data_IF_074895885308
#
_entry.id   IF_074895885308
#
_cell.length_a   1.000
_cell.length_b   1.000
_cell.length_c   1.000
_cell.angle_alpha   90.00
_cell.angle_beta   90.00
_cell.angle_gamma   90.00
#
_symmetry.space_group_name_H-M   'P 1'
#
loop_
_entity.id
_entity.type
_entity.pdbx_description
1 polymer ?
#
# COMPACT_ATOMS: atom_id res chain seq x y z
N UNK A 1 -14.15 -31.96 3.06
CA UNK A 1 -15.00 -31.89 1.53
C UNK A 1 -14.84 -30.13 1.11
N UNK A 2 -14.77 -30.62 -0.35
CA UNK A 2 -14.30 -29.39 -1.17
C UNK A 2 -15.43 -28.44 -1.34
N UNK A 3 -14.87 -27.19 -0.71
CA UNK A 3 -15.95 -26.10 -0.73
C UNK A 3 -15.26 -24.79 -2.18
N UNK A 4 -16.53 -24.47 -2.50
CA UNK A 4 -15.93 -23.35 -3.51
C UNK A 4 -17.15 -21.99 -3.23
N UNK A 5 -16.57 -20.86 -3.45
CA UNK A 5 -17.53 -19.37 -3.52
C UNK A 5 -16.71 -18.69 -5.01
N UNK A 6 -17.91 -17.91 -5.35
CA UNK A 6 -17.97 -16.89 -6.29
C UNK A 6 -17.29 -15.51 -5.60
N UNK A 7 -16.17 -14.63 -5.86
CA UNK A 7 -15.39 -13.52 -5.70
C UNK A 7 -16.05 -12.72 -7.07
N UNK A 8 -16.59 -11.91 -6.86
CA UNK A 8 -17.14 -10.76 -7.58
C UNK A 8 -15.93 -9.49 -7.71
N UNK A 9 -15.50 -9.00 -8.77
CA UNK A 9 -14.44 -7.89 -8.22
C UNK A 9 -15.23 -6.89 -9.99
N UNK A 10 -14.91 -5.91 -9.52
CA UNK A 10 -15.75 -4.52 -10.35
C UNK A 10 -14.82 -3.74 -10.55
N UNK A 11 -13.81 -3.31 -11.32
CA UNK A 11 -13.11 -2.42 -11.34
C UNK A 11 -13.92 -1.21 -11.76
N UNK A 12 -14.04 0.47 -11.32
CA UNK A 12 -14.94 1.09 -11.01
C UNK A 12 -13.64 2.63 -11.70
N UNK A 13 -12.77 2.34 -11.46
CA UNK A 13 -12.11 4.11 -11.80
C UNK A 13 -11.34 3.97 -13.14
N UNK A 14 -11.80 2.76 -13.98
CA UNK A 14 -11.66 3.25 -15.83
C UNK A 14 -9.77 3.04 -15.74
N UNK A 15 -9.31 1.94 -14.59
CA UNK A 15 -8.13 2.17 -15.25
C UNK A 15 -7.82 0.19 -15.33
N UNK A 16 -6.58 -0.04 -16.26
CA UNK A 16 -6.26 -1.34 -16.63
C UNK A 16 -5.61 -1.63 -15.19
N UNK A 17 -6.48 -2.85 -14.32
CA UNK A 17 -5.56 -3.28 -13.03
C UNK A 17 -4.35 -4.49 -13.57
N UNK A 18 -3.46 -4.59 -13.27
CA UNK A 18 -2.89 -6.05 -13.22
C UNK A 18 -2.32 -6.39 -12.21
N UNK A 19 -2.69 -7.60 -12.09
CA UNK A 19 -2.11 -8.08 -10.96
C UNK A 19 -2.39 -7.30 -9.28
N UNK A 20 -3.71 -6.39 -9.68
CA UNK A 20 -3.45 -5.31 -8.72
C UNK A 20 -4.24 -6.51 -7.39
N UNK A 21 -3.80 -5.53 -6.00
CA UNK A 21 -3.99 -7.02 -4.59
C UNK A 21 -5.53 -5.97 -4.13
N UNK A 22 -6.70 -6.96 -4.33
CA UNK A 22 -7.73 -6.56 -3.83
C UNK A 22 -8.10 -7.35 -2.77
N UNK A 23 -8.62 -6.76 -1.76
CA UNK A 23 -8.88 -7.52 -0.54
C UNK A 23 -10.37 -7.57 -0.58
N UNK A 24 -11.14 -9.22 0.43
CA UNK A 24 -12.31 -9.02 0.38
C UNK A 24 -12.55 -9.87 1.89
N UNK A 25 -13.75 -9.71 2.70
CA UNK A 25 -14.32 -10.44 3.91
C UNK A 25 -15.12 -11.56 3.93
N UNK A 26 -14.67 -12.59 3.49
CA UNK A 26 -15.29 -13.59 3.84
C UNK A 26 -16.21 -14.34 5.05
N UNK A 27 -17.32 -14.73 5.16
CA UNK A 27 -17.76 -15.32 6.40
C UNK A 27 -17.80 -16.88 5.94
N UNK A 28 -17.45 -17.29 6.82
CA UNK A 28 -17.32 -19.11 6.63
C UNK A 28 -18.29 -19.71 8.52
N UNK A 29 -19.29 -20.64 7.85
CA UNK A 29 -20.39 -21.86 8.30
C UNK A 29 -19.26 -22.34 9.52
N UNK A 30 -19.87 -22.77 10.74
CA UNK A 30 -18.99 -23.43 11.74
C UNK A 30 -18.52 -24.76 11.36
N UNK A 31 -17.28 -25.25 11.41
CA UNK A 31 -16.75 -26.35 11.60
C UNK A 31 -16.02 -26.49 9.85
N UNK A 32 -16.67 -25.22 8.59
CA UNK A 32 -16.34 -25.27 7.14
C UNK A 32 -15.15 -25.65 6.95
N UNK A 33 -14.40 -24.07 7.06
CA UNK A 33 -12.67 -23.71 7.70
C UNK A 33 -12.00 -23.76 8.47
N UNK A 34 -10.89 -24.00 8.73
CA UNK A 34 -10.28 -23.66 9.61
C UNK A 34 -8.71 -23.01 9.34
N UNK A 35 -8.23 -22.56 10.44
CA UNK A 35 -6.76 -21.71 10.70
C UNK A 35 -5.80 -22.73 9.51
N UNK A 36 -5.31 -22.62 8.49
CA UNK A 36 -4.11 -23.47 7.79
C UNK A 36 -4.37 -24.61 6.84
N UNK A 37 -6.19 -24.45 7.09
CA UNK A 37 -6.77 -25.52 5.74
C UNK A 37 -6.27 -24.80 4.29
N UNK A 38 -5.97 -25.81 3.94
CA UNK A 38 -5.62 -25.26 1.87
C UNK A 38 -6.74 -24.62 0.94
N UNK A 39 -6.03 -23.65 0.32
CA UNK A 39 -7.03 -22.83 -0.48
C UNK A 39 -6.24 -22.16 -1.74
N UNK A 40 -7.41 -22.56 -2.44
CA UNK A 40 -6.63 -22.31 -4.21
C UNK A 40 -7.60 -21.05 -4.51
N UNK A 41 -6.97 -20.17 -5.34
CA UNK A 41 -7.96 -19.12 -6.43
C UNK A 41 -7.79 -19.35 -7.71
N UNK A 42 -8.86 -19.27 -8.73
CA UNK A 42 -8.90 -19.54 -9.97
C UNK A 42 -9.02 -17.67 -10.33
N UNK A 43 -9.29 -17.50 -11.21
CA UNK A 43 -9.12 -15.94 -11.87
C UNK A 43 -10.05 -16.10 -13.04
N UNK A 44 -10.87 -15.07 -13.48
CA UNK A 44 -11.73 -15.40 -14.66
C UNK A 44 -11.61 -16.06 -15.71
N UNK A 45 -10.39 -16.65 -15.87
CA UNK A 45 -10.15 -17.24 -17.27
C UNK A 45 -9.68 -18.35 -16.28
N UNK A 46 -9.76 -18.91 -15.67
CA UNK A 46 -9.72 -20.50 -15.15
C UNK A 46 -8.03 -21.10 -14.62
N UNK A 47 -7.35 -19.63 -14.56
CA UNK A 47 -5.79 -19.86 -14.24
C UNK A 47 -5.56 -19.54 -12.37
N UNK A 48 -4.93 -20.37 -12.43
CA UNK A 48 -4.77 -20.57 -10.93
C UNK A 48 -4.08 -19.76 -10.33
N UNK A 49 -4.46 -18.53 -9.63
CA UNK A 49 -3.04 -17.69 -8.87
C UNK A 49 -3.47 -17.98 -7.62
N UNK A 50 -2.35 -17.23 -7.14
CA UNK A 50 -1.72 -16.99 -5.80
C UNK A 50 -3.02 -16.59 -4.47
N UNK A 51 -3.33 -16.74 -3.45
CA UNK A 51 -4.66 -16.49 -2.64
C UNK A 51 -3.91 -16.50 -1.24
N UNK A 52 -3.72 -15.43 -0.13
CA UNK A 52 -3.55 -15.04 0.58
C UNK A 52 -4.82 -14.69 1.82
N UNK A 53 -4.83 -15.75 2.85
CA UNK A 53 -6.01 -15.80 3.84
C UNK A 53 -5.60 -15.30 4.98
N UNK A 54 -6.21 -14.05 5.71
CA UNK A 54 -5.62 -13.73 7.32
C UNK A 54 -6.91 -14.02 7.46
N UNK A 55 -7.10 -14.66 9.24
CA UNK A 55 -7.81 -15.20 9.63
C UNK A 55 -8.16 -13.60 10.56
N UNK A 56 -9.44 -13.40 10.59
CA UNK A 56 -9.70 -12.06 11.32
C UNK A 56 -10.80 -12.55 12.32
N UNK A 57 -11.82 -13.87 12.77
CA UNK A 57 -12.32 -13.83 13.88
C UNK A 57 -12.50 -15.67 13.66
N UNK A 58 -12.27 -16.23 14.59
CA UNK A 58 -13.13 -17.50 15.03
C UNK A 58 -14.46 -18.11 15.26
N UNK A 59 -14.33 -19.28 15.03
CA UNK A 59 -16.01 -19.53 15.75
C UNK A 59 -15.37 -20.44 17.52
N UNK A 60 -15.88 -20.89 18.46
CA UNK A 60 -14.90 -21.19 19.51
C UNK A 60 -14.83 -22.54 19.20
N UNK A 61 -15.04 -23.48 18.46
CA UNK A 61 -14.47 -24.91 18.00
C UNK A 61 -13.02 -24.63 16.97
N UNK A 62 -12.90 -23.49 17.20
CA UNK A 62 -11.30 -22.95 16.49
C UNK A 62 -11.33 -22.43 15.03
N UNK A 63 -12.39 -22.97 14.33
CA UNK A 63 -12.80 -22.70 12.35
C UNK A 63 -13.13 -21.56 12.45
N UNK A 64 -12.51 -21.29 11.34
CA UNK A 64 -12.97 -19.65 11.00
C UNK A 64 -14.87 -19.12 11.00
N UNK A 65 -14.52 -18.31 11.49
CA UNK A 65 -15.78 -17.40 11.01
C UNK A 65 -15.65 -16.33 10.34
N UNK A 66 -15.08 -15.58 10.08
CA UNK A 66 -14.27 -14.56 9.06
C UNK A 66 -13.06 -14.52 8.74
N UNK A 67 -12.75 -14.10 7.66
CA UNK A 67 -11.53 -14.10 7.33
C UNK A 67 -11.35 -13.06 6.03
N UNK A 68 -10.21 -12.10 5.90
CA UNK A 68 -9.94 -11.45 4.65
C UNK A 68 -9.01 -12.66 3.82
N UNK A 69 -9.65 -12.33 2.45
CA UNK A 69 -8.84 -12.65 1.51
C UNK A 69 -8.17 -11.70 0.71
N UNK A 70 -7.07 -11.99 0.48
CA UNK A 70 -6.04 -11.06 -0.46
C UNK A 70 -5.94 -11.89 -1.77
N UNK A 71 -6.21 -11.48 -3.02
CA UNK A 71 -5.97 -11.87 -3.96
C UNK A 71 -5.54 -10.93 -5.15
N UNK A 72 -4.71 -11.19 -6.27
CA UNK A 72 -4.30 -10.11 -7.38
C UNK A 72 -5.12 -10.77 -8.68
N UNK A 73 -5.78 -9.10 -8.91
CA UNK A 73 -6.86 -9.05 -9.62
C UNK A 73 -6.38 -8.23 -10.77
N UNK A 74 -6.69 -9.24 -12.54
CA UNK A 74 -6.50 -8.42 -13.89
C UNK A 74 -7.41 -8.08 -14.44
N UNK A 75 -7.80 -6.89 -14.65
CA UNK A 75 -9.15 -6.65 -15.14
C UNK A 75 -8.84 -5.23 -16.46
N UNK A 76 -9.63 -5.63 -17.49
CA UNK A 76 -9.27 -3.95 -18.11
C UNK A 76 -10.34 -3.10 -17.16
N UNK A 77 -10.07 -1.62 -17.84
CA UNK A 77 -10.55 -0.28 -17.41
C UNK A 77 -12.51 -0.59 -17.79
N UNK A 78 -12.63 0.12 -15.99
CA UNK A 78 -14.24 -0.39 -15.88
C UNK A 78 -14.21 -1.72 -16.36
N UNK A 79 -14.01 -2.91 -16.45
CA UNK A 79 -14.11 -4.14 -16.32
C UNK A 79 -14.70 -4.86 -14.82
N UNK A 80 -15.19 -6.46 -15.37
CA UNK A 80 -15.37 -7.20 -14.18
C UNK A 80 -14.96 -8.63 -14.35
N UNK A 81 -14.97 -9.04 -12.99
CA UNK A 81 -14.32 -10.36 -13.47
C UNK A 81 -15.09 -11.24 -12.39
N UNK A 82 -15.11 -12.89 -12.16
CA UNK A 82 -15.69 -13.73 -10.85
C UNK A 82 -14.41 -14.98 -11.31
N UNK A 83 -13.82 -14.34 -9.73
CA UNK A 83 -12.67 -15.28 -9.58
C UNK A 83 -13.59 -17.10 -8.18
N UNK A 84 -12.80 -17.28 -8.93
CA UNK A 84 -13.66 -18.72 -8.19
C UNK A 84 -11.95 -19.56 -6.39
N UNK A 85 -12.80 -19.13 -5.69
CA UNK A 85 -12.35 -19.58 -4.24
C UNK A 85 -12.39 -20.74 -4.18
N UNK A 86 -11.95 -21.75 -4.03
CA UNK A 86 -11.90 -23.15 -2.94
C UNK A 86 -10.93 -23.60 -1.86
N UNK A 87 -11.19 -23.67 -1.43
CA UNK A 87 -11.01 -24.55 0.53
C UNK A 87 -11.50 -25.76 1.07
N UNK A 88 -10.86 -25.99 1.97
CA UNK A 88 -11.10 -27.67 2.39
C UNK A 88 -10.24 -28.23 1.45
N UNK A 89 -10.75 -29.90 2.12
CA UNK A 89 -9.69 -31.16 1.13
C UNK A 89 -9.95 -30.85 -0.01
N UNK A 90 -8.77 -31.11 -1.05
CA UNK A 90 -8.52 -30.81 -1.66
C UNK A 90 -8.19 -29.49 -3.10
N UNK A 91 -8.19 -28.48 -2.03
CA UNK A 91 -7.96 -27.64 -2.56
C UNK A 91 -6.51 -27.05 -2.13
N UNK A 92 -5.79 -27.68 -2.97
CA UNK A 92 -4.30 -27.91 -2.61
C UNK A 92 -3.65 -26.71 -3.42
N UNK A 93 -3.05 -25.85 -2.75
CA UNK A 93 -2.44 -24.67 -3.95
C UNK A 93 -1.62 -25.38 -5.00
N UNK A 94 -1.67 -24.77 -6.29
CA UNK A 94 -0.64 -25.35 -7.29
C UNK A 94 0.13 -24.25 -7.64
N UNK A 95 -0.46 -22.76 -7.38
CA UNK A 95 0.19 -21.70 -8.06
C UNK A 95 1.25 -21.22 -6.93
N UNK A 96 2.57 -20.86 -7.86
CA UNK A 96 3.98 -20.29 -6.68
C UNK A 96 4.17 -19.03 -7.15
N UNK A 97 4.10 -18.41 -5.95
CA UNK A 97 4.83 -17.05 -5.91
C UNK A 97 5.81 -16.97 -6.35
N UNK A 98 6.67 -16.15 -7.41
CA UNK A 98 8.14 -15.94 -7.90
C UNK A 98 8.92 -15.14 -7.29
N UNK A 99 8.25 -14.23 -6.26
CA UNK A 99 9.10 -13.17 -5.54
C UNK A 99 8.26 -12.77 -4.46
N UNK A 100 7.77 -13.90 -3.34
CA UNK A 100 6.98 -13.96 -2.55
C UNK A 100 7.41 -12.28 -1.46
N UNK A 101 6.65 -12.02 -0.61
CA UNK A 101 6.82 -10.84 0.40
C UNK A 101 7.51 -11.54 1.56
N UNK A 102 8.60 -11.04 1.46
CA UNK A 102 9.54 -11.72 2.85
C UNK A 102 9.94 -9.99 3.94
N UNK A 103 9.64 -10.62 5.29
CA UNK A 103 9.24 -9.31 6.40
C UNK A 103 10.45 -10.08 6.90
N UNK A 104 11.58 -9.34 7.24
CA UNK A 104 13.03 -9.68 8.39
C UNK A 104 12.45 -8.29 9.60
N UNK A 105 11.66 -8.37 10.51
CA UNK A 105 11.49 -8.26 11.41
C UNK A 105 12.46 -8.22 12.90
N UNK A 106 13.26 -8.97 12.89
CA UNK A 106 13.98 -9.37 14.30
C UNK A 106 15.24 -8.63 14.59
N UNK A 107 15.50 -7.28 13.27
CA UNK A 107 16.51 -6.82 13.46
C UNK A 107 16.11 -4.83 13.40
N UNK A 108 17.35 -3.84 13.23
CA UNK A 108 16.85 -2.80 13.05
C UNK A 108 17.98 -2.55 12.07
N UNK A 109 17.29 -1.59 11.20
CA UNK A 109 16.17 -1.14 10.57
C UNK A 109 15.48 -3.27 10.49
N UNK A 110 13.97 -3.21 10.03
CA UNK A 110 13.19 -3.73 9.83
C UNK A 110 13.04 -3.78 8.04
N UNK A 111 13.43 -5.26 7.62
CA UNK A 111 13.79 -5.29 6.48
C UNK A 111 12.52 -5.85 5.47
N UNK A 112 11.64 -5.33 4.56
CA UNK A 112 10.65 -5.69 3.65
C UNK A 112 10.83 -6.13 2.18
N UNK A 113 10.99 -7.35 1.55
CA UNK A 113 11.49 -7.44 0.69
C UNK A 113 10.12 -8.20 -0.02
N UNK A 114 10.01 -7.44 -1.62
CA UNK A 114 8.76 -8.40 -1.96
C UNK A 114 9.37 -8.12 -4.10
N UNK A 115 10.08 -9.00 -3.93
CA UNK A 115 11.15 -9.29 -5.58
C UNK A 115 12.09 -8.34 -5.06
N UNK A 116 12.35 -7.65 -6.61
CA UNK A 116 13.67 -6.96 -6.83
C UNK A 116 13.70 -5.41 -5.41
N UNK A 117 12.54 -5.48 -5.13
CA UNK A 117 12.45 -4.19 -4.24
C UNK A 117 12.36 -4.81 -2.59
N UNK A 118 13.80 -4.11 -1.95
CA UNK A 118 13.91 -3.67 -0.50
C UNK A 118 13.95 -2.38 0.03
N UNK A 119 12.28 -2.85 0.82
CA UNK A 119 12.23 -1.35 1.98
C UNK A 119 12.90 -1.47 3.08
N UNK A 120 13.39 -0.98 3.64
CA UNK A 120 13.83 -0.81 4.97
C UNK A 120 13.19 0.52 6.06
N UNK A 121 12.63 -0.27 7.10
CA UNK A 121 11.74 0.91 8.35
C UNK A 121 12.37 0.84 9.43
N UNK A 122 13.19 2.27 9.58
CA UNK A 122 13.51 2.34 11.33
C UNK A 122 12.27 2.63 11.92
N UNK A 123 12.91 2.15 13.23
CA UNK A 123 12.29 2.20 14.30
C UNK A 123 12.37 3.49 15.38
N UNK A 124 13.52 3.83 15.36
CA UNK A 124 14.30 5.03 15.70
C UNK A 124 14.22 6.52 14.71
N UNK A 125 14.28 7.44 15.13
CA UNK A 125 13.77 8.48 13.97
C UNK A 125 12.54 7.85 12.67
N UNK A 126 11.74 7.66 13.11
CA UNK A 126 10.81 7.16 12.34
C UNK A 126 10.23 7.90 11.00
N UNK A 127 10.83 7.12 9.38
CA UNK A 127 10.49 8.05 8.52
C UNK A 127 9.41 7.59 7.42
N UNK A 128 8.53 6.62 7.71
CA UNK A 128 7.66 5.74 6.55
C UNK A 128 8.82 4.96 6.30
N UNK A 129 9.83 4.66 5.33
CA UNK A 129 10.57 3.86 4.57
C UNK A 129 12.04 4.62 5.01
N UNK A 130 12.96 4.50 5.39
CA UNK A 130 14.15 4.65 5.23
C UNK A 130 14.90 4.70 3.71
N UNK A 131 15.35 3.37 3.46
CA UNK A 131 15.87 3.11 2.21
C UNK A 131 15.06 2.02 1.14
N UNK A 132 14.73 2.69 0.17
CA UNK A 132 14.14 1.98 -0.68
C UNK A 132 15.15 1.38 -1.87
N UNK A 133 15.78 0.18 -2.18
CA UNK A 133 16.62 -0.60 -2.80
C UNK A 133 15.94 -1.64 -4.39
N UNK A 134 16.25 -0.87 -5.48
CA UNK A 134 15.03 -1.76 -6.53
C UNK A 134 16.49 -2.18 -7.27
N UNK A 135 16.80 -3.68 -7.52
CA UNK A 135 17.80 -3.72 -8.55
C UNK A 135 18.69 -3.57 -8.76
N UNK A 136 19.54 -3.19 -6.50
CA UNK A 136 20.63 -3.09 -6.11
C UNK A 136 21.15 -1.18 -6.27
N UNK A 137 20.06 -0.76 -6.51
CA UNK A 137 19.75 0.82 -6.88
C UNK A 137 19.10 1.40 -5.87
N UNK A 138 19.40 2.17 -5.06
CA UNK A 138 18.45 2.95 -4.01
C UNK A 138 18.08 4.03 -4.68
N UNK A 139 16.68 3.97 -4.21
CA UNK A 139 15.63 5.14 -4.79
C UNK A 139 15.58 6.37 -3.58
N UNK A 140 15.67 6.14 -2.44
CA UNK A 140 15.07 6.86 -1.40
C UNK A 140 16.78 7.20 -0.57
N UNK A 141 17.28 8.39 -0.31
CA UNK A 141 18.32 8.90 0.25
C UNK A 141 18.08 8.80 1.67
N UNK A 142 18.72 7.96 2.44
CA UNK A 142 18.82 7.78 3.95
C UNK A 142 18.68 8.86 4.74
N UNK A 143 17.69 9.27 6.08
CA UNK A 143 17.57 10.55 6.63
C UNK A 143 16.32 11.45 6.12
N UNK A 144 15.66 10.99 5.08
CA UNK A 144 14.10 12.00 5.12
C UNK A 144 13.12 12.13 6.33
N UNK A 145 12.82 12.66 6.37
CA UNK A 145 11.63 13.09 7.54
C UNK A 145 10.33 12.61 7.76
N UNK A 146 10.26 11.77 6.43
CA UNK A 146 8.85 11.10 6.80
C UNK A 146 7.63 12.24 6.66
N UNK A 147 6.76 11.50 7.66
CA UNK A 147 5.46 11.73 7.76
C UNK A 147 5.91 13.17 8.79
N UNK A 148 5.58 14.73 8.78
CA UNK A 148 6.01 15.61 9.18
C UNK A 148 4.19 16.39 9.24
N UNK A 149 3.99 16.52 10.48
CA UNK A 149 2.84 17.35 11.01
C UNK A 149 3.23 18.97 11.15
N UNK A 150 2.49 19.52 10.31
CA UNK A 150 2.47 21.33 9.94
C UNK A 150 1.32 21.87 11.18
N UNK A 151 1.37 22.65 12.01
CA UNK A 151 0.49 23.04 13.21
C UNK A 151 -0.09 24.20 12.33
N UNK A 152 -0.89 25.32 12.87
CA UNK A 152 -1.52 26.56 12.29
C UNK A 152 -0.59 27.51 12.33
N UNK A 153 0.48 27.44 13.27
CA UNK A 153 1.05 28.89 13.71
C UNK A 153 2.42 28.08 12.68
N UNK A 154 2.33 27.60 11.80
CA UNK A 154 3.51 26.82 10.94
C UNK A 154 4.60 26.19 11.50
N UNK A 155 4.58 25.55 12.19
CA UNK A 155 5.12 24.71 13.68
C UNK A 155 5.44 23.63 12.32
N UNK A 156 6.35 23.17 12.34
CA UNK A 156 6.95 21.67 11.92
C UNK A 156 7.41 21.16 13.11
N UNK A 157 6.58 19.96 12.81
CA UNK A 157 6.53 18.55 14.12
C UNK A 157 7.17 17.00 13.14
N UNK A 158 8.21 17.07 13.58
CA UNK A 158 8.79 15.50 13.17
C UNK A 158 8.61 14.19 14.21
N UNK A 159 8.69 12.99 13.66
CA UNK A 159 7.94 12.26 14.47
C UNK A 159 9.54 12.12 15.38
N UNK A 160 9.23 11.71 16.73
CA UNK A 160 9.84 11.80 17.89
C UNK A 160 10.62 10.59 18.55
N UNK A 161 11.44 9.83 19.16
CA UNK A 161 11.53 8.79 20.02
C UNK A 161 11.58 7.13 19.47
N UNK A 162 11.06 6.50 19.44
CA UNK A 162 11.20 5.52 18.80
C UNK A 162 9.85 4.51 18.39
N UNK A 163 9.06 4.39 17.39
CA UNK A 163 8.62 3.85 17.02
C UNK A 163 7.88 2.42 17.67
N UNK A 164 6.77 1.70 17.85
CA UNK A 164 6.77 0.73 17.79
C UNK A 164 6.43 -0.05 16.57
N UNK A 165 6.72 -0.71 15.88
CA UNK A 165 6.43 -1.04 14.65
C UNK A 165 5.95 -2.82 14.91
N UNK A 166 4.92 -3.36 14.28
CA UNK A 166 4.31 -4.89 14.74
C UNK A 166 4.07 -5.21 12.45
N UNK A 167 4.09 -6.37 12.72
CA UNK A 167 3.63 -7.02 11.69
C UNK A 167 2.10 -7.37 12.15
N UNK A 168 1.81 -6.60 11.27
CA UNK A 168 -0.21 -6.89 11.18
C UNK A 168 -0.45 -8.18 10.34
N UNK A 169 0.02 -7.86 9.07
CA UNK A 169 -0.48 -9.31 8.40
C UNK A 169 1.04 -10.37 7.91
N UNK A 170 1.28 -11.09 7.38
CA UNK A 170 2.29 -11.60 6.80
C UNK A 170 2.25 -12.88 5.93
N UNK A 171 2.30 -12.77 4.57
CA UNK A 171 1.78 -13.71 3.72
C UNK A 171 2.81 -13.92 2.44
N UNK A 172 3.19 -14.77 1.92
CA UNK A 172 3.69 -14.66 0.24
C UNK A 172 3.38 -13.47 -0.27
N UNK A 173 2.17 -12.66 -0.56
CA UNK A 173 1.79 -12.22 -1.43
C UNK A 173 1.48 -10.88 -1.32
N UNK A 174 1.36 -10.20 0.08
CA UNK A 174 0.81 -9.03 0.88
C UNK A 174 1.68 -9.09 2.02
N UNK A 175 2.21 -8.11 2.36
CA UNK A 175 2.60 -7.86 4.32
C UNK A 175 2.45 -6.75 4.62
N UNK A 176 2.50 -6.38 5.86
CA UNK A 176 1.45 -5.08 6.03
C UNK A 176 2.23 -4.81 7.45
N UNK A 177 2.91 -3.48 7.25
CA UNK A 177 3.62 -3.20 8.70
C UNK A 177 2.86 -1.92 9.47
N UNK A 178 2.25 -2.17 10.78
CA UNK A 178 1.76 -1.03 11.70
C UNK A 178 2.93 -0.39 12.28
N UNK A 179 3.22 0.86 12.22
CA UNK A 179 3.65 2.04 13.27
C UNK A 179 3.27 2.65 13.81
N UNK A 180 3.61 2.71 15.38
CA UNK A 180 2.65 3.66 16.26
C UNK A 180 3.67 4.37 16.95
N UNK A 181 3.61 5.81 16.83
CA UNK A 181 4.44 6.31 17.34
C UNK A 181 3.88 7.95 17.90
N UNK A 182 5.07 8.87 18.22
CA UNK A 182 4.64 10.27 18.61
C UNK A 182 5.35 11.44 18.01
N UNK A 183 4.89 12.35 17.73
CA UNK A 183 5.11 13.70 17.63
C UNK A 183 5.29 14.81 18.82
N UNK A 184 6.39 15.60 18.75
CA UNK A 184 6.31 16.71 20.40
C UNK A 184 5.01 16.87 20.09
N UNK A 185 4.78 17.19 22.26
CA UNK A 185 3.40 18.14 22.33
C UNK A 185 2.59 16.93 22.16
N UNK A 186 2.75 15.63 22.36
CA UNK A 186 1.50 14.61 22.48
C UNK A 186 0.75 14.40 21.24
N UNK A 187 1.04 14.45 20.39
CA UNK A 187 0.47 14.18 18.98
C UNK A 187 0.82 12.50 19.20
N UNK A 188 -0.37 11.70 18.95
CA UNK A 188 0.16 10.39 18.42
C UNK A 188 -0.04 10.10 16.76
N UNK A 189 0.25 8.96 16.36
CA UNK A 189 0.15 8.76 15.07
C UNK A 189 0.85 7.06 15.11
N UNK A 190 -0.53 6.44 14.14
CA UNK A 190 -0.29 5.28 13.53
C UNK A 190 0.22 5.33 11.79
N UNK A 191 0.90 4.42 11.21
CA UNK A 191 1.07 4.18 10.03
C UNK A 191 1.61 2.90 9.84
N UNK A 192 0.15 2.49 8.14
CA UNK A 192 0.61 1.54 8.04
C UNK A 192 0.93 1.10 6.96
N UNK A 193 2.43 0.44 6.74
CA UNK A 193 2.76 0.18 5.33
C UNK A 193 2.55 -1.24 4.53
N UNK A 194 2.12 -1.14 3.40
CA UNK A 194 1.57 -2.41 2.69
C UNK A 194 2.37 -2.60 1.53
N UNK A 195 3.00 -4.07 1.80
CA UNK A 195 4.13 -4.46 0.66
C UNK A 195 3.57 -5.33 -0.26
N UNK A 196 3.42 -5.88 -1.65
CA UNK A 196 3.30 -6.44 -2.82
C UNK A 196 4.21 -7.56 -3.35
N UNK A 197 3.86 -8.29 -3.54
CA UNK A 197 4.48 -9.35 -4.21
C UNK A 197 4.69 -8.87 -6.06
N UNK A 198 5.96 -8.77 -6.15
CA UNK A 198 6.24 -8.67 -7.34
C UNK A 198 5.52 -6.92 -7.70
N UNK A 199 6.05 -5.79 -6.66
CA UNK A 199 5.45 -4.58 -7.18
C UNK A 199 6.37 -3.90 -6.90
N UNK A 200 6.75 -2.88 -8.04
CA UNK A 200 7.42 -2.00 -7.58
C UNK A 200 7.15 -1.13 -7.05
N UNK A 201 6.10 -0.77 -6.10
CA UNK A 201 5.65 0.47 -5.14
C UNK A 201 5.09 -0.12 -3.23
N UNK A 202 4.75 0.13 -2.75
CA UNK A 202 4.51 0.22 -1.19
C UNK A 202 3.45 1.18 -1.09
N UNK A 203 2.59 1.23 -0.27
CA UNK A 203 0.95 2.33 0.04
C UNK A 203 1.62 2.36 1.55
N UNK A 204 1.92 3.58 2.01
CA UNK A 204 1.50 4.35 3.11
C UNK A 204 0.43 4.82 2.99
N UNK A 205 -0.11 4.41 4.66
CA UNK A 205 -1.59 5.26 5.28
C UNK A 205 -1.16 5.70 6.86
N UNK A 206 -1.29 7.22 7.11
CA UNK A 206 -0.65 7.84 8.32
C UNK A 206 -1.87 8.64 8.79
N UNK A 207 -1.73 8.57 10.21
CA UNK A 207 -3.29 8.71 10.52
C UNK A 207 -2.47 9.36 11.87
N UNK A 208 -3.52 10.49 12.12
CA UNK A 208 -2.47 11.56 13.59
C UNK A 208 -4.05 11.10 14.10
N UNK A 209 -3.65 10.26 15.60
CA UNK A 209 -4.80 9.65 15.91
C UNK A 209 -5.47 10.27 17.63
N UNK A 210 -4.21 11.23 17.93
CA UNK A 210 -4.48 11.79 19.36
C UNK A 210 -3.18 13.34 19.14
N UNK A 211 -3.54 14.17 20.43
CA UNK A 211 -3.19 15.53 20.49
C UNK A 211 -4.40 16.58 20.60
N UNK A 212 -4.19 17.89 20.36
CA UNK A 212 -4.65 19.10 19.87
C UNK A 212 -5.13 19.13 18.24
N UNK A 213 -5.82 17.79 17.13
CA UNK A 213 -5.60 17.95 16.10
C UNK A 213 -6.65 19.01 15.65
N UNK A 214 -7.10 19.98 16.52
CA UNK A 214 -7.76 21.23 15.67
C UNK A 214 -6.35 22.46 15.35
N UNK A 215 -5.49 22.24 16.14
CA UNK A 215 -4.22 22.93 15.60
C UNK A 215 -3.62 22.43 14.92
N UNK A 216 -3.69 21.46 13.81
CA UNK A 216 -2.91 20.30 12.78
C UNK A 216 -3.53 21.25 11.53
N UNK A 217 -2.80 22.19 10.91
CA UNK A 217 -3.29 22.17 9.40
C UNK A 217 -2.88 21.52 8.23
N UNK A 218 -1.63 20.71 8.14
CA UNK A 218 -1.33 19.71 7.20
C UNK A 218 -0.80 18.46 7.53
N UNK A 219 -0.49 17.27 7.19
CA UNK A 219 0.19 16.41 7.24
C UNK A 219 1.29 16.54 5.99
N UNK A 220 2.42 16.58 5.96
CA UNK A 220 3.96 16.87 5.08
C UNK A 220 4.07 15.30 4.80
N UNK A 221 4.30 14.75 3.93
CA UNK A 221 5.23 13.33 3.43
C UNK A 221 6.36 13.88 2.97
N UNK A 222 7.09 13.65 2.82
CA UNK A 222 8.55 14.21 2.59
C UNK A 222 9.66 12.64 2.38
N UNK A 223 9.63 12.57 1.22
CA UNK A 223 11.05 11.92 0.69
C UNK A 223 12.26 12.26 0.04
N UNK A 224 13.16 11.79 0.15
CA UNK A 224 14.30 12.54 -0.59
C UNK A 224 15.17 11.05 -1.63
N UNK A 225 14.59 11.84 -2.57
CA UNK A 225 14.86 10.27 -3.52
C UNK A 225 16.01 10.73 -4.54
N UNK A 226 17.02 9.42 -4.46
CA UNK A 226 17.92 9.43 -4.85
C UNK A 226 18.13 9.76 -6.12
N UNK A 227 17.88 10.22 -7.58
CA UNK A 227 18.23 11.03 -8.33
C UNK A 227 19.38 11.54 -8.61
N UNK A 228 20.01 10.95 -9.44
CA UNK A 228 20.90 11.86 -10.11
C UNK A 228 20.72 12.97 -10.64
N UNK A 229 21.69 13.93 -10.47
CA UNK A 229 22.10 15.29 -10.18
C UNK A 229 21.90 15.42 -11.95
N UNK A 230 20.81 15.43 -12.23
CA UNK A 230 20.51 16.06 -13.62
C UNK A 230 19.58 16.97 -13.70
N UNK A 231 18.70 17.45 -14.89
CA UNK A 231 17.55 18.12 -15.15
C UNK A 231 16.71 17.22 -14.54
N UNK A 232 16.07 17.38 -13.49
CA UNK A 232 14.85 16.61 -13.02
C UNK A 232 13.68 17.38 -13.96
N UNK A 233 12.76 16.31 -14.67
CA UNK A 233 11.46 16.65 -15.49
C UNK A 233 10.49 15.84 -14.38
N UNK A 234 9.36 16.51 -14.48
CA UNK A 234 8.34 16.52 -13.41
C UNK A 234 7.48 16.82 -13.79
N UNK A 235 6.14 15.96 -13.73
CA UNK A 235 4.74 15.88 -14.25
C UNK A 235 3.78 15.90 -12.81
N UNK A 236 2.74 16.81 -13.11
CA UNK A 236 1.91 16.43 -11.95
C UNK A 236 0.31 16.04 -12.98
N UNK A 237 -0.96 15.92 -11.86
CA UNK A 237 -2.10 15.44 -12.35
C UNK A 237 -2.87 15.37 -11.10
N UNK A 238 -3.98 15.57 -11.57
CA UNK A 238 -5.01 15.18 -10.31
C UNK A 238 -6.08 14.70 -11.21
N UNK A 239 -7.60 14.22 -10.72
CA UNK A 239 -8.58 13.53 -11.40
C UNK A 239 -9.56 13.16 -10.44
N UNK A 240 -10.80 12.94 -10.63
CA UNK A 240 -11.90 13.21 -10.08
C UNK A 240 -12.28 11.60 -10.50
N UNK A 241 -12.65 10.77 -9.63
CA UNK A 241 -12.86 9.26 -10.09
C UNK A 241 -14.22 8.74 -10.08
N UNK A 242 -14.65 7.57 -10.48
CA UNK A 242 -16.10 7.42 -10.82
C UNK A 242 -16.97 7.36 -9.69
N UNK A 243 -16.08 6.67 -7.88
CA UNK A 243 -16.85 6.92 -7.17
C UNK A 243 -16.83 8.03 -6.39
N UNK A 244 -16.40 8.82 -6.81
CA UNK A 244 -16.33 10.46 -6.12
C UNK A 244 -15.23 11.13 -5.75
N UNK A 245 -14.18 9.95 -5.17
CA UNK A 245 -12.92 10.26 -4.57
C UNK A 245 -11.74 10.78 -5.70
N UNK A 246 -11.11 11.50 -4.77
CA UNK A 246 -10.25 12.36 -6.01
C UNK A 246 -8.80 11.94 -5.68
N UNK A 247 -7.76 11.75 -6.48
CA UNK A 247 -6.55 11.29 -6.98
C UNK A 247 -5.46 12.01 -7.43
N UNK A 248 -4.75 12.93 -7.09
CA UNK A 248 -3.41 13.69 -7.14
C UNK A 248 -2.05 12.22 -7.53
N UNK A 249 -1.50 12.95 -8.31
CA UNK A 249 0.09 12.01 -9.13
C UNK A 249 0.76 13.24 -9.18
N UNK A 250 2.16 13.06 -8.55
CA UNK A 250 3.35 13.43 -9.42
C UNK A 250 4.35 12.45 -9.76
N UNK A 251 5.04 12.67 -11.10
CA UNK A 251 6.26 11.85 -12.02
C UNK A 251 7.47 12.46 -12.00
N UNK A 252 8.29 12.07 -11.27
CA UNK A 252 9.73 12.75 -10.88
C UNK A 252 10.73 11.53 -11.67
N UNK A 253 11.32 12.58 -12.73
CA UNK A 253 12.45 11.22 -13.59
C UNK A 253 13.71 12.62 -13.68
N UNK A 254 14.89 11.61 -14.26
CA UNK A 254 16.34 12.36 -14.43
C UNK A 254 16.58 11.77 -15.50
N UNK A 255 15.42 11.22 -16.02
CA UNK A 255 15.76 10.03 -17.53
C UNK A 255 16.45 9.08 -17.24
N UNK A 256 16.98 8.28 -16.58
CA UNK A 256 17.03 7.02 -15.72
C UNK A 256 16.00 6.55 -14.74
N UNK A 257 16.03 6.92 -13.66
CA UNK A 257 15.25 6.86 -13.42
C UNK A 257 14.06 7.51 -12.88
N UNK A 258 12.67 6.68 -12.73
CA UNK A 258 11.09 7.68 -12.39
C UNK A 258 10.48 6.91 -11.59
N UNK A 259 10.18 7.85 -10.34
CA UNK A 259 9.23 7.31 -9.40
C UNK A 259 7.85 8.49 -9.83
N UNK A 260 7.11 7.75 -9.23
CA UNK A 260 5.51 7.94 -9.50
C UNK A 260 5.14 7.98 -7.95
N UNK A 261 4.65 9.06 -7.47
CA UNK A 261 3.73 9.42 -6.36
C UNK A 261 2.83 9.41 -6.33
N UNK A 262 1.69 8.80 -5.64
CA UNK A 262 0.03 9.01 -6.23
C UNK A 262 -0.53 9.03 -4.38
N UNK A 263 -1.67 10.20 -4.56
CA UNK A 263 -2.04 10.20 -3.26
C UNK A 263 -3.72 9.92 -3.26
N UNK A 264 -4.10 9.56 -2.60
CA UNK A 264 -5.86 9.03 -2.43
C UNK A 264 -6.28 10.40 -1.72
N UNK A 265 -7.79 10.52 -1.68
CA UNK A 265 -8.58 12.06 -0.94
C UNK A 265 -7.75 13.38 -1.32
N UNK A 266 -7.27 13.51 -2.69
CA UNK A 266 -6.69 14.40 -2.86
C UNK A 266 -7.24 16.30 -3.27
N UNK A 267 -8.61 15.98 -3.22
CA UNK A 267 -8.92 17.05 -2.75
C UNK A 267 -10.13 16.59 -1.58
N UNK A 268 -10.70 17.71 -0.74
CA UNK A 268 -11.34 17.63 0.32
C UNK A 268 -11.97 19.18 0.44
N UNK A 269 -12.39 19.55 1.67
CA UNK A 269 -13.82 20.71 1.73
C UNK A 269 -12.37 21.85 2.14
N UNK A 270 -11.35 21.54 2.92
CA UNK A 270 -10.07 22.07 2.92
C UNK A 270 -8.95 22.65 2.40
N UNK A 271 -8.57 21.92 1.06
CA UNK A 271 -7.79 22.05 0.51
C UNK A 271 -7.72 21.02 -0.78
N UNK A 272 -6.55 21.34 -1.41
CA UNK A 272 -6.14 20.22 -2.29
C UNK A 272 -5.01 19.60 -2.37
N UNK A 273 -4.24 18.62 -2.09
CA UNK A 273 -2.57 17.79 -2.19
C UNK A 273 -2.27 18.30 -3.00
N UNK A 274 -1.29 18.80 -2.42
CA UNK A 274 -0.20 19.95 -3.31
C UNK A 274 1.20 18.78 -3.13
N UNK A 275 1.73 18.96 -4.61
CA UNK A 275 2.96 18.19 -4.72
C UNK A 275 4.27 19.64 -5.08
N UNK A 276 5.40 19.17 -4.56
CA UNK A 276 6.89 19.91 -4.56
C UNK A 276 7.63 18.95 -5.08
N UNK A 277 8.20 19.30 -5.66
CA UNK A 277 9.63 18.69 -5.61
C UNK A 277 10.73 19.90 -6.35
N UNK A 278 11.98 19.89 -5.37
CA UNK A 278 13.07 20.45 -4.79
C UNK A 278 14.18 20.04 -6.50
N UNK A 279 15.10 20.58 -6.93
CA UNK A 279 16.19 20.51 -7.66
C UNK A 279 17.26 19.39 -7.55
N UNK A 280 16.85 19.04 -6.34
CA UNK A 280 17.92 17.80 -5.31
C UNK A 280 16.93 16.67 -5.41
N UNK A 281 16.04 16.56 -5.82
CA UNK A 281 14.97 15.26 -6.10
C UNK A 281 14.55 15.42 -4.35
N UNK A 282 14.07 16.47 -3.58
CA UNK A 282 13.23 16.12 -2.52
C UNK A 282 12.15 16.38 -2.93
N UNK A 283 10.67 15.42 -2.64
CA UNK A 283 10.14 15.75 -2.57
C UNK A 283 8.92 15.85 -1.44
N UNK A 284 7.53 16.24 -1.30
CA UNK A 284 6.81 16.47 -0.27
C UNK A 284 5.26 16.55 -1.05
N UNK A 285 4.59 15.50 -0.59
CA UNK A 285 2.68 15.75 -0.69
C UNK A 285 2.44 16.33 0.33
N UNK A 286 1.90 17.50 0.29
CA UNK A 286 0.84 18.09 1.51
C UNK A 286 -0.71 18.15 1.57
N UNK A 287 -0.64 17.40 2.34
CA UNK A 287 -1.93 16.80 2.48
C UNK A 287 -2.83 18.00 3.73
N UNK A 288 -3.54 18.90 3.12
CA UNK A 288 -4.78 19.39 4.37
C UNK A 288 -5.60 18.65 5.62
N UNK A 289 -5.64 19.08 6.55
CA UNK A 289 -5.50 18.32 7.44
C UNK A 289 -7.52 18.19 7.80
N UNK A 290 -7.78 16.84 7.47
CA UNK A 290 -9.29 16.51 8.02
C UNK A 290 -9.68 15.72 8.60
N UNK A 291 -8.92 15.20 10.18
CA UNK A 291 -9.23 14.13 11.00
C UNK A 291 -9.36 12.81 9.83
N UNK A 292 -8.55 12.43 8.85
CA UNK A 292 -8.72 11.20 8.02
C UNK A 292 -7.41 10.73 8.06
N UNK A 293 -6.92 9.99 7.64
CA UNK A 293 -5.92 8.96 7.36
C UNK A 293 -5.61 9.83 5.47
N UNK A 294 -4.09 9.91 5.71
CA UNK A 294 -3.20 10.15 4.53
C UNK A 294 -2.65 8.95 4.12
N UNK A 295 -3.34 8.77 2.80
CA UNK A 295 -2.53 7.80 1.99
C UNK A 295 -1.96 8.29 0.89
N UNK A 296 -0.71 7.45 0.64
CA UNK A 296 0.44 7.84 -0.87
C UNK A 296 0.56 6.40 -0.76
N UNK A 297 0.59 6.37 -2.26
CA UNK A 297 1.62 5.51 -2.82
C UNK A 297 2.96 5.68 -3.39
N UNK A 298 3.76 5.08 -3.06
CA UNK A 298 5.56 5.55 -4.28
C UNK A 298 5.87 4.07 -5.01
N UNK A 299 5.71 4.51 -6.07
CA UNK A 299 6.35 3.74 -7.00
C UNK A 299 7.45 3.94 -7.85
N UNK A 300 8.62 2.75 -7.94
CA UNK A 300 9.89 3.12 -8.24
C UNK A 300 10.01 2.25 -9.50
N UNK A 301 10.33 2.99 -10.76
CA UNK A 301 10.60 2.16 -12.10
C UNK A 301 11.71 2.88 -12.54
N UNK A 302 12.56 1.40 -13.38
CA UNK A 302 13.71 1.65 -13.98
C UNK A 302 13.04 2.87 -15.55
N UNK A 303 13.95 3.78 -16.06
CA UNK A 303 13.52 4.18 -17.66
C UNK A 303 14.48 3.47 -18.69
N UNK A 304 13.43 3.11 -19.63
CA UNK A 304 12.03 3.06 -19.85
C UNK A 304 11.52 2.16 -18.83
N UNK A 305 10.30 2.31 -18.98
CA UNK A 305 9.23 1.18 -17.99
C UNK A 305 8.89 -0.37 -18.52
N UNK A 306 10.01 -1.02 -18.09
CA UNK A 306 10.40 -1.82 -18.77
C UNK A 306 9.16 -3.04 -18.10
N UNK A 307 8.18 -2.63 -17.24
CA UNK A 307 7.29 -3.53 -16.95
C UNK A 307 6.26 -2.86 -17.28
N UNK A 308 5.79 -3.95 -18.56
CA UNK A 308 4.34 -3.78 -18.78
C UNK A 308 3.29 -4.41 -17.73
N UNK A 309 3.86 -5.24 -17.06
CA UNK A 309 3.02 -5.84 -15.75
C UNK A 309 2.58 -4.59 -14.97
N UNK A 310 3.61 -3.38 -14.72
CA UNK A 310 2.90 -2.27 -13.33
C UNK A 310 1.85 -1.89 -14.01
N UNK A 311 0.73 -1.27 -12.64
CA UNK A 311 -0.18 -0.99 -13.27
C UNK A 311 0.40 0.74 -12.52
N UNK A 312 -0.44 1.85 -13.47
CA UNK A 312 0.91 3.02 -13.42
C UNK A 312 0.37 3.75 -12.26
N UNK A 313 1.07 4.54 -11.66
CA UNK A 313 0.35 5.11 -9.72
C UNK A 313 -0.66 5.60 -9.63
N UNK A 314 -0.93 6.38 -10.93
CA UNK A 314 -1.99 6.92 -10.89
C UNK A 314 -3.72 5.70 -10.92
N UNK A 315 -3.21 4.66 -11.22
CA UNK A 315 -4.42 3.37 -11.59
C UNK A 315 -3.91 3.00 -10.21
N UNK A 316 -3.48 2.91 -9.22
CA UNK A 316 -2.54 2.48 -8.25
C UNK A 316 -3.54 3.18 -7.18
N UNK A 317 -4.02 4.51 -6.62
CA UNK A 317 -3.88 5.25 -6.13
C UNK A 317 -5.90 5.79 -6.24
N UNK A 318 -6.26 4.39 -6.68
CA UNK A 318 -6.97 4.24 -6.87
C UNK A 318 -7.71 2.69 -5.82
N UNK A 319 -9.33 2.93 -4.74
CA UNK A 319 -9.56 2.66 -3.35
C UNK A 319 -9.28 0.88 -3.72
N UNK A 320 -8.04 0.52 -2.57
CA UNK A 320 -8.23 -0.87 -2.54
C UNK A 320 -9.46 -1.85 -2.40
N UNK A 321 -10.36 -1.30 -2.24
CA UNK A 321 -11.89 -1.60 -2.06
C UNK A 321 -12.48 -1.73 -3.86
N UNK A 322 -11.74 -2.01 -4.91
CA UNK A 322 -12.35 -2.91 -5.63
C UNK A 322 -13.49 -3.62 -4.62
N UNK A 323 -14.71 -3.01 -4.84
CA UNK A 323 -15.78 -3.94 -4.51
C UNK A 323 -16.11 -5.00 -5.03
N UNK A 324 -15.35 -6.25 -3.84
CA UNK A 324 -15.50 -7.68 -3.82
C UNK A 324 -16.85 -7.81 -2.85
N UNK A 325 -18.17 -8.85 -4.25
CA UNK A 325 -19.16 -8.91 -3.34
C UNK A 325 -18.98 -10.34 -3.84
N UNK A 326 -19.06 -10.65 -2.67
CA UNK A 326 -19.06 -12.82 -2.13
C UNK A 326 -20.71 -12.72 -2.46
N UNK A 327 -20.67 -13.70 -3.80
CA UNK A 327 -22.13 -14.70 -3.86
C UNK A 327 -21.99 -16.10 -3.27
#
# INVERSE_FOLDING_TARGET
>A
MLMQRTIKVVERDGFLRRSFPCTTVAEFGRGLFRPGDPSRLFDPAGKEQPVQVDVVRTWEDGSVRTAAITLPVTLPARGEGACRFEYGDGATPAARLRNPVVVRASGEPIEAQQGPVTCRVRRQGFNLVDQVVFNDRAFLRPGSRGAVLVLKDGQELSPEGEARVTVETQGPWSARLRAEGAYPGGYGFVTALTFVSGKSWFLAEHEVVSGDVAQVASVVVEADFNLPAGPLSTAFGARRRADGNSTSWVVVTDGVLTVDAATVGAWSETGSVRHEVGPDGRFRAIFPFEARPCAIYFHYLLCPPDDVNNTPAAAMAADPECRVILM
#
